data_IF_099456036618
#
_entry.id   IF_099456036618
#
_cell.length_a   1.000
_cell.length_b   1.000
_cell.length_c   1.000
_cell.angle_alpha   90.00
_cell.angle_beta   90.00
_cell.angle_gamma   90.00
#
_symmetry.space_group_name_H-M   'P 1'
#
loop_
_entity.id
_entity.type
_entity.pdbx_description
1 polymer ?
#
# COMPACT_ATOMS: atom_id res chain seq x y z
N UNK A 1 -25.56 -16.32 4.36
CA UNK A 1 -24.90 -16.89 3.60
C UNK A 1 -24.78 -16.17 2.30
N UNK A 2 -26.13 -15.68 1.21
CA UNK A 2 -25.90 -14.42 0.02
C UNK A 2 -24.96 -13.33 0.35
N UNK A 3 -25.24 -12.71 1.32
CA UNK A 3 -24.43 -11.91 1.49
C UNK A 3 -23.18 -11.85 2.03
N UNK A 4 -22.72 -12.98 2.28
CA UNK A 4 -20.92 -13.30 2.85
C UNK A 4 -19.87 -13.65 1.61
N UNK A 5 -20.93 -14.43 0.64
CA UNK A 5 -20.84 -14.93 -0.82
C UNK A 5 -20.35 -13.50 -1.85
N UNK A 6 -20.91 -12.82 -1.38
CA UNK A 6 -20.79 -10.98 -2.42
C UNK A 6 -19.90 -10.60 -1.63
N UNK A 7 -19.86 -10.59 -0.54
CA UNK A 7 -18.52 -9.80 0.24
C UNK A 7 -16.94 -10.47 -0.03
N UNK A 8 -17.01 -12.01 -0.12
CA UNK A 8 -16.06 -12.54 -0.85
C UNK A 8 -15.69 -12.14 -1.98
N UNK A 9 -16.90 -12.64 -2.94
CA UNK A 9 -16.56 -12.13 -4.12
C UNK A 9 -16.02 -10.52 -4.67
N UNK A 10 -16.30 -9.83 -3.64
CA UNK A 10 -15.73 -8.38 -3.67
C UNK A 10 -14.18 -7.91 -3.89
N UNK A 11 -14.39 -8.64 -2.18
CA UNK A 11 -12.64 -8.87 -1.87
C UNK A 11 -11.52 -9.75 -3.14
N UNK A 12 -11.84 -10.88 -3.57
CA UNK A 12 -11.29 -11.40 -4.36
C UNK A 12 -11.36 -10.55 -5.67
N UNK A 13 -12.42 -9.86 -6.29
CA UNK A 13 -11.55 -9.00 -7.33
C UNK A 13 -11.67 -7.69 -7.35
N UNK A 14 -11.09 -7.35 -6.35
CA UNK A 14 -10.60 -6.23 -6.17
C UNK A 14 -9.08 -6.37 -5.36
N UNK A 15 -9.03 -7.43 -5.46
CA UNK A 15 -7.58 -8.08 -5.17
C UNK A 15 -6.90 -8.01 -6.47
N UNK A 16 -7.50 -9.12 -7.57
CA UNK A 16 -7.33 -9.07 -8.36
C UNK A 16 -6.94 -7.62 -9.30
N UNK A 17 -8.15 -6.89 -9.28
CA UNK A 17 -7.81 -5.60 -9.73
C UNK A 17 -6.64 -4.59 -9.10
N UNK A 18 -6.31 -4.71 -8.06
CA UNK A 18 -5.34 -4.43 -7.35
C UNK A 18 -4.16 -4.79 -8.19
N UNK A 19 -3.85 -6.46 -8.23
CA UNK A 19 -2.95 -6.81 -9.16
C UNK A 19 -2.39 -6.16 -10.05
N UNK A 20 -3.31 -6.39 -10.83
CA UNK A 20 -3.59 -5.55 -12.27
C UNK A 20 -2.70 -4.23 -12.18
N UNK A 21 -3.58 -3.70 -11.76
CA UNK A 21 -3.30 -2.22 -11.27
C UNK A 21 -1.81 -1.84 -10.98
N UNK A 22 -1.18 -2.93 -9.89
CA UNK A 22 0.09 -2.76 -9.97
C UNK A 22 1.18 -3.33 -11.06
N UNK A 23 0.95 -4.58 -11.38
CA UNK A 23 1.85 -4.81 -12.73
C UNK A 23 1.76 -3.93 -13.98
N UNK A 24 0.68 -3.18 -14.41
CA UNK A 24 0.94 -2.25 -15.19
C UNK A 24 1.64 -1.43 -15.31
N UNK A 25 2.48 -1.14 -14.05
CA UNK A 25 3.60 -0.07 -13.90
C UNK A 25 4.49 -0.69 -13.77
N UNK A 26 4.83 -1.92 -14.45
CA UNK A 26 6.13 -2.61 -14.75
C UNK A 26 6.54 -2.14 -16.44
N UNK A 27 5.45 -1.91 -17.24
CA UNK A 27 5.16 -1.89 -18.29
C UNK A 27 5.16 -0.04 -19.02
N UNK A 28 6.62 0.61 -18.98
CA UNK A 28 6.12 1.94 -19.18
C UNK A 28 5.35 2.49 -20.35
N UNK A 29 4.52 3.59 -20.53
CA UNK A 29 3.72 3.86 -21.48
C UNK A 29 4.86 4.47 -22.66
N UNK A 30 4.55 3.41 -23.66
CA UNK A 30 5.22 3.47 -25.61
C UNK A 30 4.69 4.85 -25.85
N UNK A 31 5.34 5.69 -25.31
CA UNK A 31 5.01 7.35 -25.72
C UNK A 31 6.46 7.62 -26.71
N UNK A 32 7.30 6.65 -26.79
CA UNK A 32 8.43 6.92 -28.00
C UNK A 32 7.55 5.55 -29.31
N UNK A 33 7.73 6.32 -30.13
CA UNK A 33 7.68 5.71 -31.85
C UNK A 33 8.57 5.15 -31.60
N UNK A 34 8.38 3.35 -32.01
CA UNK A 34 9.29 2.63 -32.05
C UNK A 34 10.28 3.21 -33.62
N UNK A 35 11.39 2.85 -33.51
CA UNK A 35 12.02 3.37 -34.74
C UNK A 35 11.05 3.26 -36.31
N UNK A 36 10.36 2.17 -36.40
CA UNK A 36 9.50 1.90 -37.63
C UNK A 36 8.12 1.92 -37.93
N UNK A 37 7.90 2.76 -37.28
CA UNK A 37 6.91 3.37 -37.17
C UNK A 37 5.27 2.55 -37.34
N UNK A 38 5.55 1.28 -36.64
CA UNK A 38 4.43 0.39 -36.62
C UNK A 38 3.85 0.71 -34.52
N UNK A 39 2.57 1.08 -34.39
CA UNK A 39 2.38 1.35 -33.56
C UNK A 39 1.98 0.23 -33.30
N UNK A 40 2.40 -0.91 -31.89
CA UNK A 40 2.10 -1.81 -31.36
C UNK A 40 0.28 -2.01 -31.07
N UNK A 41 -0.45 -3.21 -31.92
CA UNK A 41 -1.35 -3.12 -31.70
C UNK A 41 -2.18 -3.21 -30.65
N UNK A 42 -1.40 -3.92 -29.75
CA UNK A 42 -2.08 -3.80 -28.61
C UNK A 42 -0.87 -3.50 -27.22
N UNK A 43 -1.22 -2.75 -26.12
CA UNK A 43 -0.36 -2.31 -25.04
C UNK A 43 -0.01 -3.78 -24.23
N UNK A 44 1.45 -3.77 -24.02
CA UNK A 44 1.51 -4.62 -22.93
C UNK A 44 1.34 -5.37 -22.27
N UNK A 45 0.24 -4.34 -21.17
CA UNK A 45 -0.70 -4.64 -20.18
C UNK A 45 -1.70 -5.41 -20.60
N UNK A 46 -2.25 -5.64 -21.99
CA UNK A 46 -3.26 -6.21 -22.41
C UNK A 46 -2.49 -8.25 -22.06
N UNK A 47 -1.66 -8.31 -22.40
CA UNK A 47 -1.05 -9.67 -21.86
C UNK A 47 -0.84 -9.81 -20.47
N UNK A 48 -1.26 -9.25 -19.58
CA UNK A 48 -1.51 -9.52 -17.86
C UNK A 48 -2.49 -10.04 -17.52
N UNK A 49 -3.63 -10.27 -18.48
CA UNK A 49 -4.92 -11.08 -18.37
C UNK A 49 -4.60 -12.53 -18.75
N UNK A 50 -3.87 -12.59 -19.67
CA UNK A 50 -2.80 -13.96 -19.87
C UNK A 50 -2.26 -14.56 -18.42
N UNK A 51 -1.76 -13.89 -17.41
CA UNK A 51 -1.34 -14.47 -16.14
C UNK A 51 -2.27 -15.04 -15.26
N UNK A 52 -3.10 -14.45 -15.15
CA UNK A 52 -4.41 -15.05 -14.37
C UNK A 52 -4.54 -16.44 -14.24
N UNK A 53 -4.12 -17.30 -15.01
CA UNK A 53 -4.12 -18.84 -14.80
C UNK A 53 -2.69 -19.07 -13.42
N UNK A 54 -2.17 -18.04 -13.81
CA UNK A 54 -0.73 -17.87 -12.77
C UNK A 54 -0.80 -17.45 -11.43
N UNK A 55 -1.82 -16.82 -11.10
CA UNK A 55 -2.35 -16.22 -9.92
C UNK A 55 -1.84 -17.48 -8.55
N UNK A 56 -1.25 -16.81 -7.75
CA UNK A 56 -0.78 -17.56 -6.18
C UNK A 56 -1.77 -17.00 -5.18
N UNK A 57 -2.70 -17.39 -4.87
CA UNK A 57 -2.86 -16.90 -3.43
C UNK A 57 -2.56 -17.47 -2.27
N UNK A 58 -2.23 -16.12 -0.91
CA UNK A 58 -1.98 -16.91 0.35
C UNK A 58 -2.94 -17.11 0.87
N UNK A 59 -2.17 -18.75 1.88
CA UNK A 59 -3.26 -19.42 2.38
C UNK A 59 -3.90 -19.08 3.68
N UNK A 60 -5.18 -19.49 3.49
CA UNK A 60 -6.42 -18.89 4.31
C UNK A 60 -6.90 -17.32 4.49
N UNK A 61 -6.28 -16.26 3.20
CA UNK A 61 -6.73 -14.74 3.18
C UNK A 61 -6.61 -14.87 1.51
N UNK A 62 -7.75 -14.25 1.02
CA UNK A 62 -8.26 -13.39 -0.49
C UNK A 62 -7.14 -12.58 -0.37
N UNK A 63 -5.87 -12.99 -0.33
CA UNK A 63 -4.66 -12.17 -1.45
C UNK A 63 -3.88 -13.01 -1.97
N UNK A 64 -3.25 -12.33 -2.64
CA UNK A 64 -2.31 -12.72 -3.39
C UNK A 64 -0.92 -12.71 -3.32
N UNK A 65 0.00 -13.81 -3.30
CA UNK A 65 1.50 -13.76 -2.81
C UNK A 65 1.74 -13.20 -4.63
N UNK A 66 2.13 -11.99 -4.74
CA UNK A 66 2.80 -11.18 -5.55
C UNK A 66 4.18 -11.75 -6.05
N UNK A 67 5.21 -11.88 -4.83
CA UNK A 67 6.25 -12.37 -5.32
C UNK A 67 6.11 -14.07 -6.06
N UNK A 68 5.13 -14.87 -5.37
CA UNK A 68 5.35 -16.04 -5.91
C UNK A 68 4.53 -16.58 -7.30
N UNK A 69 3.83 -15.14 -7.63
CA UNK A 69 3.23 -14.96 -8.71
C UNK A 69 4.23 -14.87 -9.56
N UNK A 70 4.87 -14.04 -9.39
CA UNK A 70 5.46 -13.29 -10.37
C UNK A 70 7.12 -14.12 -10.70
N UNK A 71 7.44 -15.18 -9.79
CA UNK A 71 7.95 -16.47 -9.91
C UNK A 71 7.48 -17.30 -10.41
N UNK A 72 6.34 -17.43 -10.65
CA UNK A 72 5.44 -18.91 -11.70
C UNK A 72 5.38 -18.15 -13.02
N UNK A 73 5.30 -17.02 -13.10
CA UNK A 73 5.11 -16.44 -14.08
C UNK A 73 6.55 -16.29 -15.06
N UNK A 74 7.62 -16.49 -14.44
CA UNK A 74 8.45 -16.12 -15.35
C UNK A 74 8.96 -17.54 -15.20
N UNK A 75 8.72 -17.93 -14.48
CA UNK A 75 9.04 -20.17 -14.50
C UNK A 75 8.46 -20.42 -16.25
N UNK A 76 7.52 -20.20 -16.47
CA UNK A 76 5.92 -20.46 -17.09
C UNK A 76 6.03 -20.10 -18.37
N UNK A 77 6.12 -18.55 -18.58
CA UNK A 77 6.00 -17.86 -19.63
C UNK A 77 6.79 -16.89 -20.47
N UNK A 78 8.36 -16.67 -19.25
CA UNK A 78 9.29 -15.82 -19.62
C UNK A 78 10.30 -16.86 -20.32
N UNK A 79 10.12 -17.89 -20.10
CA UNK A 79 11.63 -18.41 -20.79
C UNK A 79 12.28 -18.07 -22.18
N UNK A 80 11.07 -17.38 -23.11
CA UNK A 80 11.60 -17.15 -24.39
C UNK A 80 11.78 -15.35 -24.43
N UNK A 81 11.05 -14.55 -23.37
CA UNK A 81 10.92 -13.68 -22.94
C UNK A 81 11.79 -12.60 -22.09
N UNK A 82 13.02 -12.31 -22.18
CA UNK A 82 14.07 -12.22 -21.40
C UNK A 82 13.83 -10.58 -21.14
N UNK A 83 13.20 -9.67 -21.83
CA UNK A 83 12.91 -8.36 -21.54
C UNK A 83 12.03 -8.45 -20.36
N UNK A 84 10.90 -9.23 -20.34
CA UNK A 84 9.24 -8.93 -19.39
C UNK A 84 10.16 -10.08 -18.33
N UNK A 85 10.87 -10.85 -18.13
CA UNK A 85 12.03 -11.83 -17.35
C UNK A 85 12.50 -10.43 -16.35
N UNK A 86 13.14 -9.76 -16.87
CA UNK A 86 14.32 -8.59 -16.16
C UNK A 86 12.86 -7.63 -15.69
N UNK A 87 12.04 -7.71 -16.18
CA UNK A 87 11.04 -6.34 -15.35
C UNK A 87 10.17 -7.04 -14.33
N UNK A 88 9.91 -7.92 -14.59
CA UNK A 88 9.56 -8.71 -13.13
C UNK A 88 10.84 -8.84 -12.12
N UNK A 89 11.85 -9.55 -12.53
CA UNK A 89 12.81 -10.05 -11.71
C UNK A 89 13.54 -8.60 -11.06
N UNK A 90 13.14 -7.48 -11.93
CA UNK A 90 13.94 -6.19 -11.44
C UNK A 90 12.65 -5.91 -10.27
N UNK A 91 11.52 -5.34 -9.99
CA UNK A 91 10.32 -4.88 -9.25
C UNK A 91 10.52 -5.76 -8.49
N UNK A 92 10.67 -7.08 -8.43
CA UNK A 92 10.54 -8.14 -7.16
C UNK A 92 12.03 -8.33 -6.98
N UNK A 93 12.81 -7.46 -6.89
CA UNK A 93 14.43 -7.38 -6.76
C UNK A 93 14.55 -8.89 -6.51
N UNK A 94 14.32 -10.00 -7.39
CA UNK A 94 14.81 -10.97 -7.65
C UNK A 94 16.49 -11.91 -8.08
N UNK A 95 17.27 -11.38 -6.78
CA UNK A 95 18.85 -10.63 -7.90
C UNK A 95 19.71 -12.20 -8.10
N UNK A 96 18.91 -13.40 -7.71
CA UNK A 96 19.82 -14.66 -8.61
C UNK A 96 19.37 -14.51 -9.80
N UNK A 97 18.31 -14.02 -10.75
CA UNK A 97 17.72 -13.85 -12.08
C UNK A 97 18.32 -12.54 -12.88
N UNK A 98 18.62 -11.24 -11.65
CA UNK A 98 19.14 -10.44 -12.58
C UNK A 98 20.51 -9.98 -12.42
N UNK A 99 21.16 -10.91 -11.82
CA UNK A 99 22.79 -11.26 -11.47
C UNK A 99 22.88 -12.47 -12.53
N UNK A 100 22.69 -12.55 -13.05
CA UNK A 100 23.02 -14.06 -13.81
C UNK A 100 23.76 -13.58 -14.94
N UNK A 101 24.81 -13.46 -14.90
CA UNK A 101 26.06 -13.36 -15.78
C UNK A 101 25.80 -13.56 -17.15
N UNK A 102 25.31 -15.16 -17.06
CA UNK A 102 25.52 -16.04 -18.36
C UNK A 102 24.36 -15.36 -19.25
N UNK A 103 23.16 -15.00 -19.02
CA UNK A 103 22.12 -14.60 -18.90
C UNK A 103 21.82 -13.14 -19.39
N UNK A 104 22.46 -11.98 -18.80
CA UNK A 104 22.39 -10.80 -18.49
C UNK A 104 23.99 -10.23 -18.90
N UNK A 105 24.44 -10.93 -19.85
CA UNK A 105 25.86 -10.09 -20.23
C UNK A 105 25.67 -8.53 -21.05
N UNK A 106 27.40 -7.34 -20.91
CA UNK A 106 27.40 -6.29 -21.40
C UNK A 106 26.33 -5.89 -22.22
N UNK A 107 26.64 -6.86 -23.57
CA UNK A 107 25.16 -6.32 -24.65
C UNK A 107 23.72 -6.92 -24.13
N UNK A 108 23.84 -7.55 -23.38
CA UNK A 108 22.04 -7.68 -23.50
C UNK A 108 21.77 -6.94 -22.31
N UNK A 109 23.05 -6.32 -21.17
CA UNK A 109 22.27 -4.82 -20.39
C UNK A 109 22.53 -3.77 -21.30
N UNK A 110 23.07 -3.68 -22.17
CA UNK A 110 23.11 -2.30 -23.26
C UNK A 110 21.78 -2.29 -23.97
N UNK A 111 21.26 -3.56 -24.39
CA UNK A 111 20.10 -3.51 -25.11
C UNK A 111 19.13 -3.56 -24.47
N UNK A 112 18.71 -4.28 -23.25
CA UNK A 112 17.90 -3.55 -22.43
C UNK A 112 17.72 -2.12 -22.15
N UNK A 113 18.57 -1.65 -21.81
CA UNK A 113 19.03 -0.05 -21.51
C UNK A 113 18.40 0.97 -22.77
N UNK A 114 18.39 0.22 -23.80
CA UNK A 114 17.88 1.13 -24.96
C UNK A 114 16.34 1.04 -25.26
N UNK A 115 15.52 -0.47 -24.43
CA UNK A 115 14.57 -0.86 -24.99
C UNK A 115 13.55 -0.09 -23.46
N UNK A 116 14.09 -0.04 -22.52
CA UNK A 116 13.47 0.11 -20.90
C UNK A 116 13.90 1.17 -20.47
N UNK A 117 14.31 2.16 -21.00
CA UNK A 117 14.81 3.59 -20.80
C UNK A 117 14.08 4.20 -20.33
N UNK A 118 14.30 4.88 -18.98
CA UNK A 118 13.66 5.41 -17.82
C UNK A 118 12.83 5.35 -17.46
N UNK A 119 12.51 4.17 -16.83
CA UNK A 119 11.99 3.53 -16.10
C UNK A 119 12.53 3.76 -14.46
N UNK A 120 12.15 3.90 -13.40
CA UNK A 120 12.79 4.42 -12.22
C UNK A 120 13.55 3.19 -11.78
N UNK A 121 13.26 2.26 -11.71
CA UNK A 121 13.74 0.59 -11.12
C UNK A 121 14.55 -0.23 -12.25
N UNK A 122 14.29 -0.17 -13.71
CA UNK A 122 14.88 -0.21 -14.61
C UNK A 122 16.57 0.22 -14.48
N UNK A 123 16.19 1.96 -14.42
CA UNK A 123 17.39 2.77 -14.37
C UNK A 123 18.58 2.30 -13.41
N UNK A 124 17.68 1.87 -11.82
CA UNK A 124 18.28 2.05 -11.01
C UNK A 124 19.21 0.70 -11.16
N UNK A 125 18.70 -0.41 -11.75
CA UNK A 125 19.54 -2.26 -11.88
C UNK A 125 19.87 -1.83 -12.92
N UNK A 126 20.09 -1.42 -13.86
CA UNK A 126 20.83 -1.47 -15.13
C UNK A 126 22.24 -0.78 -14.79
N UNK A 127 21.84 0.56 -13.95
CA UNK A 127 23.64 1.34 -13.84
C UNK A 127 23.89 0.70 -12.75
N UNK A 128 23.44 -0.54 -11.35
CA UNK A 128 23.85 -1.09 -10.87
C UNK A 128 24.69 -2.01 -11.32
N UNK A 129 23.89 -2.83 -12.10
CA UNK A 129 24.83 -4.31 -12.84
C UNK A 129 26.19 -3.65 -13.85
N UNK A 130 25.87 -2.71 -14.53
CA UNK A 130 26.78 -2.46 -15.27
C UNK A 130 27.92 -1.44 -14.60
N UNK A 131 27.89 -1.20 -13.16
CA UNK A 131 29.52 -0.83 -13.22
C UNK A 131 29.93 -1.14 -11.26
N UNK A 132 30.38 -1.86 -10.94
CA UNK A 132 30.30 -1.83 -9.18
C UNK A 132 30.67 -0.74 -8.52
N UNK A 133 31.59 0.12 -9.08
CA UNK A 133 30.98 1.73 -8.08
C UNK A 133 30.38 2.69 -7.83
N UNK A 134 28.60 1.79 -8.73
CA UNK A 134 27.56 2.56 -8.60
C UNK A 134 26.97 1.70 -7.32
N UNK A 135 27.18 0.97 -6.53
CA UNK A 135 26.82 0.25 -4.83
C UNK A 135 27.31 1.58 -4.17
N UNK A 136 28.85 2.29 -4.02
CA UNK A 136 29.09 3.17 -3.05
C UNK A 136 28.71 4.62 -3.68
N UNK A 137 28.54 5.26 -5.00
CA UNK A 137 28.00 6.40 -5.46
C UNK A 137 26.28 6.22 -4.87
N UNK A 138 25.77 5.29 -4.51
CA UNK A 138 24.11 5.33 -4.82
C UNK A 138 23.96 5.25 -3.28
N UNK A 139 24.50 4.43 -2.28
CA UNK A 139 24.24 4.51 -1.14
C UNK A 139 25.54 5.55 -0.11
N UNK A 140 25.78 6.47 -0.43
CA UNK A 140 26.78 7.25 -0.11
C UNK A 140 25.66 7.82 1.23
N UNK A 141 26.26 7.35 2.46
CA UNK A 141 25.68 7.83 3.84
C UNK A 141 26.25 9.33 3.95
N UNK A 142 27.08 9.91 3.67
CA UNK A 142 27.56 11.49 4.14
C UNK A 142 27.26 12.49 2.86
N UNK A 143 25.87 12.18 2.18
CA UNK A 143 25.22 12.64 1.06
C UNK A 143 24.16 13.43 1.70
N UNK A 144 24.17 14.67 2.10
CA UNK A 144 22.88 15.42 2.44
C UNK A 144 21.35 15.33 2.17
N UNK A 145 21.56 14.69 0.84
CA UNK A 145 20.18 14.23 0.03
C UNK A 145 20.41 13.19 -0.36
N UNK A 146 19.59 12.09 -0.44
CA UNK A 146 19.69 10.67 -1.47
C UNK A 146 19.95 11.01 -2.96
N UNK A 147 20.36 10.22 -3.50
CA UNK A 147 20.78 10.04 -4.88
C UNK A 147 19.12 9.72 -5.98
N UNK A 148 19.18 10.54 -6.88
CA UNK A 148 17.97 10.75 -7.55
C UNK A 148 17.09 9.25 -7.71
N UNK A 149 18.10 8.44 -8.56
CA UNK A 149 17.79 7.38 -8.42
C UNK A 149 17.54 6.40 -7.89
N UNK A 150 18.26 6.56 -6.45
CA UNK A 150 17.58 5.70 -5.31
C UNK A 150 16.12 6.60 -5.40
N UNK A 151 16.13 7.74 -4.19
CA UNK A 151 14.66 8.30 -4.29
C UNK A 151 13.94 7.89 -5.46
N UNK A 152 13.91 7.83 -6.71
CA UNK A 152 12.46 7.76 -7.68
C UNK A 152 12.54 6.17 -7.57
N UNK A 153 13.62 5.17 -7.18
CA UNK A 153 12.88 3.92 -7.17
C UNK A 153 12.46 3.35 -5.96
N UNK A 154 12.47 4.19 -5.06
CA UNK A 154 12.28 4.59 -3.14
C UNK A 154 10.35 4.57 -3.46
N UNK A 155 10.62 5.64 -4.19
CA UNK A 155 9.29 6.29 -4.30
C UNK A 155 8.40 5.07 -5.40
N UNK A 156 8.84 4.96 -6.49
CA UNK A 156 8.14 4.12 -7.27
C UNK A 156 7.41 2.67 -6.34
N UNK A 157 8.63 1.98 -5.53
CA UNK A 157 8.16 0.77 -4.48
C UNK A 157 7.43 1.00 -3.61
N UNK A 158 7.06 1.93 -3.21
CA UNK A 158 6.13 2.29 -2.39
C UNK A 158 4.74 2.63 -2.42
N UNK A 159 4.68 3.75 -3.65
CA UNK A 159 3.48 4.15 -4.40
C UNK A 159 2.42 2.60 -5.52
N UNK A 160 3.51 1.75 -5.36
CA UNK A 160 3.10 0.99 -6.61
C UNK A 160 3.33 -0.44 -5.74
N UNK A 161 3.63 -0.75 -4.68
CA UNK A 161 3.63 -1.85 -3.57
C UNK A 161 4.42 -2.65 -3.88
N UNK A 162 5.59 -2.79 -4.52
CA UNK A 162 6.70 -3.84 -4.40
C UNK A 162 7.44 -3.58 -3.34
N UNK A 163 7.28 -4.44 -2.22
CA UNK A 163 7.40 -4.40 -1.03
C UNK A 163 9.14 -4.82 -0.59
N UNK A 164 9.42 -5.64 -1.48
CA UNK A 164 10.73 -6.38 -1.74
C UNK A 164 11.50 -5.55 -2.39
N UNK A 165 11.51 -4.59 -3.29
CA UNK A 165 12.45 -3.23 -3.44
C UNK A 165 12.62 -2.57 -2.29
N UNK A 166 11.71 -2.58 -1.52
CA UNK A 166 11.54 -1.43 -0.64
C UNK A 166 12.54 -1.92 0.65
N UNK A 167 12.17 -3.01 1.19
CA UNK A 167 12.91 -4.05 1.98
C UNK A 167 14.41 -4.01 1.54
N UNK A 168 15.20 -4.27 0.78
CA UNK A 168 16.20 -3.88 0.00
C UNK A 168 17.06 -2.99 -0.37
N UNK A 169 16.04 -2.08 -0.83
CA UNK A 169 16.85 -0.22 -0.20
C UNK A 169 16.74 0.27 1.10
N UNK A 170 15.71 0.08 1.81
CA UNK A 170 15.14 1.49 2.88
C UNK A 170 16.21 0.53 3.74
N UNK A 171 17.44 -0.76 4.18
CA UNK A 171 18.32 -0.36 5.30
C UNK A 171 19.72 -0.19 4.96
N UNK A 172 19.50 0.26 3.91
CA UNK A 172 21.00 0.71 2.90
C UNK A 172 20.97 2.38 2.87
N UNK A 173 19.80 3.12 2.88
CA UNK A 173 19.66 4.28 3.73
C UNK A 173 20.09 4.94 4.55
N UNK A 174 20.28 5.88 5.23
CA UNK A 174 20.53 6.66 6.43
C UNK A 174 19.01 6.88 7.35
N UNK A 175 18.94 6.85 8.42
CA UNK A 175 17.23 7.28 9.43
C UNK A 175 17.14 8.06 8.98
N UNK A 176 17.71 9.22 8.26
CA UNK A 176 17.44 10.97 7.77
C UNK A 176 16.64 10.71 6.57
N UNK A 177 17.24 9.75 5.69
CA UNK A 177 16.74 9.59 4.81
C UNK A 177 15.17 8.83 4.52
N UNK A 178 15.53 8.05 5.21
CA UNK A 178 14.21 7.23 5.39
C UNK A 178 12.95 7.82 5.94
N UNK A 179 13.36 8.84 7.06
CA UNK A 179 12.15 9.54 7.20
C UNK A 179 11.70 10.76 6.37
N UNK A 180 12.77 11.54 5.62
CA UNK A 180 12.47 12.24 4.78
C UNK A 180 11.14 11.53 3.49
N UNK A 181 11.83 10.68 2.89
CA UNK A 181 11.04 9.76 1.67
C UNK A 181 9.75 9.48 2.30
N UNK A 182 10.21 8.91 3.11
CA UNK A 182 8.64 7.70 3.99
C UNK A 182 7.34 8.77 4.32
N UNK A 183 7.96 9.55 5.10
CA UNK A 183 6.98 10.78 5.34
C UNK A 183 6.35 11.57 4.00
N UNK A 184 7.35 11.51 3.32
CA UNK A 184 6.67 12.18 1.35
C UNK A 184 6.14 11.84 1.17
N UNK A 185 5.74 10.73 1.27
CA UNK A 185 5.03 9.08 0.06
C UNK A 185 3.69 8.90 1.47
N UNK A 186 4.04 8.88 2.70
CA UNK A 186 2.77 8.70 3.72
C UNK A 186 1.61 8.74 3.42
N UNK A 187 1.51 9.92 3.10
CA UNK A 187 -0.11 10.91 2.99
C UNK A 187 -0.57 10.03 1.96
N UNK A 188 0.25 10.13 0.39
CA UNK A 188 -0.19 9.01 -0.60
C UNK A 188 -0.76 7.44 -0.73
N UNK A 189 0.32 7.09 0.32
CA UNK A 189 -0.23 5.70 0.76
C UNK A 189 -1.08 5.23 1.57
N UNK A 190 -1.35 6.63 2.62
CA UNK A 190 -2.92 6.13 3.35
C UNK A 190 -3.46 6.74 2.60
N UNK A 191 -3.72 7.70 1.68
CA UNK A 191 -4.93 7.71 0.60
C UNK A 191 -5.03 6.76 -0.49
N UNK A 192 -4.39 5.92 -0.75
CA UNK A 192 -4.88 4.58 -1.79
C UNK A 192 -5.23 3.99 -0.95
N UNK A 193 -4.44 3.91 0.18
CA UNK A 193 -4.89 2.46 1.30
C UNK A 193 -5.13 0.84 0.04
N UNK A 194 -4.37 0.42 -0.42
CA UNK A 194 -4.37 -0.27 -1.41
C UNK A 194 -3.23 -1.29 -0.92
N UNK A 195 -2.19 -0.96 -1.24
CA UNK A 195 -0.77 -1.87 -0.64
C UNK A 195 -0.73 -2.59 1.09
N UNK A 196 -1.02 -3.05 1.42
CA UNK A 196 -0.98 -3.90 2.92
C UNK A 196 0.29 -4.00 3.39
N UNK A 197 1.39 -4.92 2.42
CA UNK A 197 2.57 -4.74 2.63
C UNK A 197 3.50 -3.72 3.21
N UNK A 198 3.33 -2.70 2.39
CA UNK A 198 4.30 -1.45 2.39
C UNK A 198 3.31 -0.50 3.27
N UNK A 199 1.90 -0.29 3.49
CA UNK A 199 1.25 0.38 4.95
C UNK A 199 1.87 -0.55 5.86
N UNK A 200 2.26 -1.01 6.41
CA UNK A 200 2.57 -2.06 7.25
C UNK A 200 4.07 -1.40 7.73
N UNK A 201 4.82 -2.24 6.36
CA UNK A 201 6.37 -1.39 6.27
C UNK A 201 6.50 0.05 7.05
N UNK A 202 5.79 0.79 6.06
CA UNK A 202 6.08 1.95 6.39
C UNK A 202 5.66 2.32 7.47
N UNK A 203 4.64 2.14 8.06
CA UNK A 203 4.23 2.68 9.43
C UNK A 203 4.81 2.23 10.73
N UNK A 204 5.35 0.45 10.37
CA UNK A 204 6.23 0.45 12.03
C UNK A 204 7.93 1.14 11.50
N UNK A 205 8.08 0.96 9.97
CA UNK A 205 9.50 2.24 10.02
C UNK A 205 9.72 3.16 10.61
N UNK A 206 8.30 3.93 10.08
CA UNK A 206 8.43 5.63 10.36
C UNK A 206 7.74 6.38 11.68
N UNK A 207 7.32 4.85 12.54
CA UNK A 207 6.58 4.85 13.81
C UNK A 207 8.04 5.27 14.73
N UNK A 208 8.46 4.24 14.37
CA UNK A 208 9.74 3.68 15.26
C UNK A 208 11.03 5.25 14.94
N UNK A 209 10.70 5.56 14.28
CA UNK A 209 11.76 7.23 13.98
C UNK A 209 10.75 8.39 14.36
N UNK A 210 9.57 8.71 13.95
CA UNK A 210 9.14 9.89 14.39
C UNK A 210 7.59 9.68 14.79
N UNK A 211 7.40 8.98 16.10
CA UNK A 211 5.87 8.97 15.99
C UNK A 211 4.24 9.64 16.19
N UNK A 212 5.17 10.60 16.87
CA UNK A 212 4.26 12.01 16.72
C UNK A 212 4.12 12.83 15.79
N UNK A 213 5.04 13.14 14.95
CA UNK A 213 4.80 13.33 13.23
C UNK A 213 4.26 12.35 12.50
N UNK A 214 4.78 11.14 12.52
CA UNK A 214 3.31 10.02 12.05
C UNK A 214 2.23 10.20 12.00
N UNK A 215 1.90 10.63 13.45
CA UNK A 215 0.65 10.94 14.15
C UNK A 215 -0.32 12.17 13.77
N UNK A 216 0.71 12.98 13.88
CA UNK A 216 0.18 14.33 13.23
C UNK A 216 -0.52 14.27 11.83
N UNK A 217 0.76 13.77 10.84
CA UNK A 217 0.62 13.52 9.61
C UNK A 217 -0.76 12.54 8.90
N UNK A 218 -0.48 11.11 9.63
CA UNK A 218 -1.90 10.57 9.60
C UNK A 218 -3.08 11.49 9.74
N UNK A 219 -3.30 12.06 11.22
CA UNK A 219 -4.57 12.79 10.72
C UNK A 219 -4.78 13.25 10.34
N UNK A 220 -4.27 14.45 9.77
CA UNK A 220 -4.46 15.56 8.76
C UNK A 220 -4.87 14.92 7.31
N UNK A 221 -4.23 13.63 6.70
CA UNK A 221 -4.81 13.00 5.68
C UNK A 221 -5.57 12.15 6.16
N UNK A 222 -6.04 11.21 7.09
CA UNK A 222 -6.67 10.61 7.24
C UNK A 222 -8.54 11.03 7.65
N UNK A 223 -8.65 12.16 8.63
CA UNK A 223 -9.70 12.80 8.94
C UNK A 223 -10.19 13.25 7.83
N UNK A 224 -9.48 14.46 6.93
CA UNK A 224 -10.05 15.32 5.86
C UNK A 224 -10.57 14.54 4.58
N UNK A 225 -10.06 13.37 4.33
CA UNK A 225 -10.29 12.68 3.11
C UNK A 225 -10.91 10.92 3.14
N UNK A 226 -10.57 10.69 4.10
CA UNK A 226 -11.37 8.84 4.67
C UNK A 226 -12.69 9.13 5.82
N UNK A 227 -12.48 10.03 6.80
CA UNK A 227 -13.19 10.01 7.55
C UNK A 227 -14.28 11.03 7.52
N UNK A 228 -14.20 11.90 7.06
CA UNK A 228 -15.03 12.88 6.74
C UNK A 228 -16.08 12.24 5.19
N UNK A 229 -15.14 11.64 4.60
CA UNK A 229 -16.21 10.90 3.41
C UNK A 229 -16.92 10.08 3.74
N UNK A 230 -16.43 8.94 5.15
CA UNK A 230 -17.58 7.86 5.52
C UNK A 230 -18.82 9.06 6.52
N UNK A 231 -18.41 10.13 7.17
CA UNK A 231 -19.43 10.59 7.29
C UNK A 231 -20.65 11.44 6.46
N UNK A 232 -20.19 11.88 5.35
CA UNK A 232 -21.10 12.61 4.15
C UNK A 232 -21.60 11.46 3.30
N UNK A 233 -22.86 10.54 3.98
CA UNK A 233 -23.08 9.82 3.41
C UNK A 233 -24.29 10.77 2.53
N UNK A 234 -24.98 11.53 2.53
CA UNK A 234 -25.88 12.48 1.46
C UNK A 234 -25.38 12.43 0.27
N UNK A 235 -23.96 12.93 0.13
CA UNK A 235 -22.97 13.46 -1.29
C UNK A 235 -22.80 12.01 -2.20
N UNK A 236 -22.31 10.91 -1.46
CA UNK A 236 -21.57 10.00 -2.14
C UNK A 236 -22.51 8.65 -2.41
N UNK A 237 -21.84 8.77 -3.92
CA UNK A 237 -22.34 7.46 -4.31
C UNK A 237 -21.79 5.77 -3.41
N UNK A 238 -23.00 5.21 -3.94
CA UNK A 238 -22.64 3.56 -2.78
C UNK A 238 -21.20 2.97 -3.08
N UNK A 239 -21.00 3.10 -3.79
CA UNK A 239 -19.61 2.70 -4.52
C UNK A 239 -18.39 3.37 -3.69
N UNK A 240 -18.53 4.65 -3.76
CA UNK A 240 -17.44 5.37 -3.19
C UNK A 240 -17.75 5.46 -1.51
N UNK A 241 -18.88 4.99 -0.94
CA UNK A 241 -18.48 4.46 0.55
C UNK A 241 -17.91 3.38 0.91
N UNK A 242 -18.18 2.20 0.06
CA UNK A 242 -17.84 0.77 0.14
C UNK A 242 -16.16 1.13 -0.30
N UNK A 243 -15.97 1.85 -0.97
CA UNK A 243 -14.38 2.07 -0.73
C UNK A 243 -13.59 2.88 0.29
N UNK A 244 -14.38 4.03 1.02
CA UNK A 244 -13.88 4.90 1.82
C UNK A 244 -13.68 3.79 2.94
N UNK A 245 -14.76 2.87 3.16
CA UNK A 245 -14.94 1.34 4.34
C UNK A 245 -13.94 1.05 4.41
N UNK A 246 -13.52 0.24 2.95
CA UNK A 246 -12.48 -0.67 2.57
C UNK A 246 -11.28 -0.36 3.50
N UNK A 247 -10.63 1.10 2.47
CA UNK A 247 -9.85 2.04 3.20
C UNK A 247 -9.81 2.33 4.76
N UNK A 248 -10.42 2.49 5.15
CA UNK A 248 -10.30 2.74 6.36
C UNK A 248 -10.16 1.28 7.43
N UNK A 249 -10.91 0.47 7.09
CA UNK A 249 -10.17 -0.94 7.33
C UNK A 249 -8.90 -1.46 7.29
N UNK A 250 -8.54 -1.58 5.82
CA UNK A 250 -7.15 -1.69 5.70
C UNK A 250 -6.34 -1.23 6.32
N UNK A 251 -6.47 0.73 6.38
CA UNK A 251 -5.57 1.23 7.05
C UNK A 251 -5.59 0.75 8.87
N UNK A 252 -6.38 0.75 9.05
CA UNK A 252 -6.82 -0.09 10.94
C UNK A 252 -6.11 -1.14 11.22
N UNK A 253 -6.24 -2.09 10.31
CA UNK A 253 -5.68 -3.23 9.94
C UNK A 253 -4.03 -3.26 10.35
N UNK A 254 -3.56 -2.72 9.32
CA UNK A 254 -2.22 -2.89 8.21
C UNK A 254 -0.91 -1.25 9.69
N UNK A 255 -2.23 -0.49 10.34
CA UNK A 255 -1.21 0.23 11.48
C UNK A 255 -0.57 -0.56 12.15
N UNK A 256 0.83 0.06 12.79
CA UNK A 256 0.72 -0.36 14.30
C UNK A 256 0.30 -0.36 14.64
N UNK A 257 0.58 -1.28 16.22
CA UNK A 257 -0.97 -0.75 17.88
C UNK A 257 -0.55 1.06 17.78
N UNK A 258 0.96 1.26 17.95
CA UNK A 258 1.18 2.80 18.81
C UNK A 258 0.57 4.35 18.23
N UNK A 259 0.79 3.62 16.71
CA UNK A 259 0.02 4.80 15.29
C UNK A 259 -1.69 4.59 15.83
N UNK A 260 -2.57 3.43 16.15
CA UNK A 260 -3.57 3.31 16.12
C UNK A 260 -4.46 3.53 17.59
N UNK A 261 -3.54 3.53 18.12
CA UNK A 261 -4.13 3.93 19.50
C UNK A 261 -4.16 5.43 19.74
N UNK A 262 -2.96 6.10 19.03
CA UNK A 262 -2.61 7.63 18.76
C UNK A 262 -3.79 8.16 18.03
N UNK A 263 -4.12 7.07 17.04
CA UNK A 263 -5.18 7.95 16.23
C UNK A 263 -6.49 8.22 16.45
N UNK A 264 -6.79 6.88 17.04
CA UNK A 264 -8.32 6.90 17.77
C UNK A 264 -8.69 7.44 19.10
N UNK A 265 -7.67 7.80 19.55
CA UNK A 265 -7.31 8.85 21.11
C UNK A 265 -7.42 10.39 20.41
N UNK A 266 -7.35 10.67 19.33
CA UNK A 266 -7.03 12.21 19.50
C UNK A 266 -8.09 13.21 18.83
N UNK A 267 -7.63 13.95 19.52
CA UNK A 267 -8.58 15.34 19.49
C UNK A 267 -9.51 14.84 20.41
N UNK A 268 -9.30 13.90 21.47
CA UNK A 268 -10.24 13.76 22.67
C UNK A 268 -11.03 12.84 22.36
N UNK A 269 -10.77 11.50 21.49
CA UNK A 269 -11.60 10.98 20.58
C UNK A 269 -12.77 10.82 19.29
N UNK A 270 -12.27 12.42 19.01
CA UNK A 270 -12.87 12.81 18.41
C UNK A 270 -13.98 11.46 17.25
N UNK A 271 -13.13 10.77 16.82
CA UNK A 271 -13.21 9.80 15.54
C UNK A 271 -14.77 8.65 16.11
N UNK A 272 -14.64 8.51 17.42
CA UNK A 272 -15.46 7.76 17.90
C UNK A 272 -16.81 9.13 18.36
N UNK A 273 -16.85 9.89 18.69
CA UNK A 273 -17.84 10.66 18.87
C UNK A 273 -18.64 11.13 18.02
N UNK A 274 -18.09 11.71 16.88
CA UNK A 274 -18.75 12.02 15.55
C UNK A 274 -19.82 10.41 15.04
N UNK A 275 -18.71 9.41 14.86
CA UNK A 275 -19.38 8.19 14.24
C UNK A 275 -20.79 7.73 15.15
N UNK A 276 -20.94 7.81 16.55
CA UNK A 276 -21.95 8.08 17.63
C UNK A 276 -22.72 8.87 17.16
N UNK A 277 -22.13 10.68 17.26
CA UNK A 277 -23.37 11.50 16.64
C UNK A 277 -23.91 11.19 15.55
N UNK A 278 -22.97 10.91 14.55
CA UNK A 278 -23.97 10.86 12.89
C UNK A 278 -24.51 8.93 12.69
N UNK A 279 -24.67 8.11 13.92
CA UNK A 279 -25.44 6.92 13.65
C UNK A 279 -24.65 6.11 12.73
N UNK A 280 -23.32 5.77 12.44
CA UNK A 280 -22.75 5.37 12.10
C UNK A 280 -22.02 4.01 12.00
N UNK A 281 -22.82 3.51 12.51
CA UNK A 281 -22.57 1.58 13.04
C UNK A 281 -21.80 0.87 12.78
N UNK A 282 -21.71 0.84 11.39
CA UNK A 282 -20.78 -0.19 11.03
C UNK A 282 -19.08 0.65 11.55
N UNK A 283 -18.89 1.62 11.25
CA UNK A 283 -17.37 2.36 10.95
C UNK A 283 -17.53 2.35 13.12
N UNK A 284 -18.29 2.75 13.83
CA UNK A 284 -18.54 2.71 15.18
C UNK A 284 -17.71 1.47 15.57
N UNK A 285 -18.46 0.15 15.18
CA UNK A 285 -18.11 -0.74 15.43
C UNK A 285 -16.68 -1.18 15.61
N UNK A 286 -16.54 -0.56 13.64
CA UNK A 286 -14.93 -0.99 13.48
C UNK A 286 -13.80 -0.26 14.51
N UNK A 287 -14.01 0.37 14.96
CA UNK A 287 -13.14 1.57 15.78
C UNK A 287 -13.18 0.57 17.10
N UNK A 288 -14.60 0.19 17.88
CA UNK A 288 -14.19 -0.09 19.19
C UNK A 288 -13.34 -1.34 19.07
N UNK A 289 -13.78 -2.66 18.18
CA UNK A 289 -12.51 -3.31 18.20
C UNK A 289 -11.34 -3.25 18.17
N UNK A 290 -10.63 -2.46 17.77
CA UNK A 290 -9.11 -1.87 17.65
C UNK A 290 -9.08 -0.54 19.39
N UNK A 291 -10.10 -0.67 19.81
CA UNK A 291 -9.60 0.14 21.00
C UNK A 291 -9.02 -0.79 22.57
N UNK A 292 -7.95 -0.07 22.75
CA UNK A 292 -7.55 -1.52 24.49
C UNK A 292 -8.57 -0.96 25.53
N UNK A 293 -8.61 -1.38 26.28
CA UNK A 293 -9.46 -1.53 28.00
C UNK A 293 -8.83 -0.25 28.84
N UNK A 294 -8.13 0.98 28.35
CA UNK A 294 -8.48 2.23 28.87
C UNK A 294 -8.98 3.06 27.85
N UNK A 295 -8.44 3.14 26.45
CA UNK A 295 -9.72 3.79 25.81
C UNK A 295 -11.34 3.32 25.51
N UNK A 296 -11.27 1.96 26.06
CA UNK A 296 -12.78 2.37 25.77
C UNK A 296 -13.70 2.76 26.36
N UNK A 297 -12.61 2.45 28.16
CA UNK A 297 -13.79 3.39 28.92
C UNK A 297 -13.60 4.81 28.95
N UNK A 298 -12.48 5.11 28.23
CA UNK A 298 -12.57 6.54 27.70
C UNK A 298 -13.36 7.22 26.88
N UNK A 299 -13.86 6.20 25.82
CA UNK A 299 -14.59 6.56 24.66
C UNK A 299 -16.17 6.17 24.97
N UNK A 300 -16.29 5.26 26.13
CA UNK A 300 -17.83 5.17 26.95
C UNK A 300 -18.36 6.51 27.55
N UNK A 301 -17.21 6.99 28.14
CA UNK A 301 -17.35 8.39 28.70
C UNK A 301 -17.83 9.33 27.94
N UNK A 302 -17.24 9.45 26.47
CA UNK A 302 -17.47 10.12 25.77
C UNK A 302 -19.16 9.75 25.43
N UNK A 303 -19.29 8.90 25.03
CA UNK A 303 -20.81 8.38 23.97
C UNK A 303 -21.95 8.58 25.51
N UNK A 304 -21.41 8.05 26.55
CA UNK A 304 -22.66 8.61 27.53
C UNK A 304 -22.95 9.86 27.20
N UNK A 305 -21.53 11.03 27.63
CA UNK A 305 -21.78 12.27 27.39
C UNK A 305 -22.56 12.86 26.47
N UNK A 306 -22.65 12.10 25.06
CA UNK A 306 -23.26 12.39 23.49
C UNK A 306 -24.97 12.00 24.29
N UNK A 307 -24.45 10.64 24.58
CA UNK A 307 -26.09 10.16 24.59
C UNK A 307 -27.38 10.78 25.72
N UNK A 308 -26.68 11.39 26.87
CA UNK A 308 -27.31 12.13 28.04
C UNK A 308 -28.18 13.18 27.18
N UNK A 309 -27.37 13.94 26.80
CA UNK A 309 -28.08 15.10 25.67
C UNK A 309 -29.02 15.06 24.58
N UNK A 310 -29.04 13.28 24.09
CA UNK A 310 -29.87 13.21 23.05
C UNK A 310 -30.03 11.45 22.66
N UNK A 311 -31.07 11.44 24.02
CA UNK A 311 -31.78 9.85 24.26
C UNK A 311 -32.45 9.57 23.02
N UNK A 312 -32.18 8.21 22.33
CA UNK A 312 -33.31 7.96 21.32
C UNK A 312 -32.69 6.12 21.48
N UNK A 313 -33.80 5.88 20.79
CA UNK A 313 -33.75 4.63 21.02
C UNK A 313 -32.63 3.94 20.06
N UNK A 314 -32.36 4.43 18.98
CA UNK A 314 -31.15 4.30 18.29
C UNK A 314 -29.67 4.61 18.91
N UNK A 315 -29.77 5.52 19.23
CA UNK A 315 -28.51 5.85 20.52
C UNK A 315 -28.28 4.98 21.05
N UNK A 316 -29.81 4.40 22.26
CA UNK A 316 -29.36 3.25 22.98
C UNK A 316 -28.60 1.59 22.29
N UNK A 317 -29.16 1.61 21.64
CA UNK A 317 -28.78 0.76 20.28
C UNK A 317 -26.63 0.47 20.56
N UNK A 318 -26.42 2.07 19.99
CA UNK A 318 -24.88 2.08 19.72
C UNK A 318 -24.08 1.93 20.86
N UNK A 319 -24.96 2.41 22.09
CA UNK A 319 -23.96 2.64 23.21
C UNK A 319 -23.93 1.53 24.07
N UNK A 320 -25.23 -0.10 23.79
CA UNK A 320 -24.71 -0.84 24.57
C UNK A 320 -23.42 -1.41 23.66
N UNK A 321 -22.98 -0.84 22.19
CA UNK A 321 -22.08 -1.89 21.72
C UNK A 321 -20.56 -1.38 22.47
N UNK A 322 -20.36 -0.41 22.42
CA UNK A 322 -19.61 0.06 23.73
C UNK A 322 -19.33 -0.46 24.98
N UNK A 323 -20.50 -0.74 25.91
CA UNK A 323 -20.51 -1.58 26.81
C UNK A 323 -20.23 -2.98 26.76
N UNK A 324 -21.10 -3.72 25.57
CA UNK A 324 -20.65 -5.20 25.44
C UNK A 324 -19.32 -5.19 25.03
N UNK A 325 -18.08 -4.32 24.47
CA UNK A 325 -17.09 -4.12 24.34
C UNK A 325 -16.24 -4.13 25.09
N UNK A 326 -16.71 -3.26 26.29
CA UNK A 326 -15.59 -2.73 27.53
C UNK A 326 -15.60 -4.44 28.33
N UNK A 327 -17.24 -5.29 28.27
CA UNK A 327 -16.78 -6.19 28.84
C UNK A 327 -16.51 -7.24 28.78
N UNK A 328 -15.88 -7.19 26.96
CA UNK A 328 -14.93 -8.56 26.84
C UNK A 328 -13.51 -8.41 25.93
N UNK A 329 -12.97 -6.93 26.57
CA UNK A 329 -11.87 -6.80 26.29
C UNK A 329 -11.38 -6.47 28.41
#
# INVERSE_FOLDING_TARGET
MRQQIHSVMGDIFREVQRWGSKHLTIFPDITKNTPSGSKRLFHPSEHLRLFYPWLVWKEGVYEIDDYKTAKQIIKKECNNWTLMEFQFAACYNMLDIIQDSNKYDKIRLRTLKKQIYDHPVYNFWLSLLDEPIMWKRFFNSQGRLLRQEVSLTIHFAIINGYIELLQYIWPKITVHHQEQVGFLCWKKVCFRAEHRNVVRFLCDKLCHINPSGLARLTWDCFYEKIYKATLNDEELSFIDREDNYYKLVMLLENWCPRLREAMLARENYRAIGDMFRYKKKEEFELFLEYLNKSQLSEAKRIVDKIYEKKRSTSNSNLRDLVVRRQMTV
#
